data_IF_816945901398
#
_entry.id   IF_816945901398
#
_cell.length_a   1.000
_cell.length_b   1.000
_cell.length_c   1.000
_cell.angle_alpha   90.00
_cell.angle_beta   90.00
_cell.angle_gamma   90.00
#
_symmetry.space_group_name_H-M   'P 1'
#
loop_
_entity.id
_entity.type
_entity.pdbx_description
1 polymer ?
#
# COMPACT_ATOMS: atom_id res chain seq x y z
N UNK A 1 -3.69 -9.78 4.73
CA UNK A 1 -2.90 -9.79 5.32
C UNK A 1 -3.55 -10.70 7.18
N UNK A 2 -4.64 -10.72 7.03
CA UNK A 2 -4.96 -11.44 8.46
C UNK A 2 -4.42 -12.07 8.31
N UNK A 3 -4.69 -13.76 7.73
CA UNK A 3 -3.41 -14.50 7.87
C UNK A 3 -2.19 -15.06 7.78
N UNK A 4 -1.25 -13.50 8.02
CA UNK A 4 -0.15 -13.17 7.92
C UNK A 4 0.71 -12.26 8.95
N UNK A 5 -0.32 -11.93 9.75
CA UNK A 5 -0.30 -11.57 11.13
C UNK A 5 0.94 -12.03 12.24
N UNK A 6 1.79 -11.69 12.19
CA UNK A 6 2.96 -12.13 13.29
C UNK A 6 3.89 -12.97 12.46
N UNK A 7 3.47 -13.04 11.12
CA UNK A 7 4.96 -13.64 10.32
C UNK A 7 5.58 -11.96 9.45
N UNK A 8 7.10 -12.23 9.79
CA UNK A 8 7.76 -11.42 9.12
C UNK A 8 8.82 -11.86 8.07
N UNK A 9 8.96 -10.91 6.59
CA UNK A 9 9.90 -11.70 5.95
C UNK A 9 10.98 -10.72 5.39
N UNK A 10 12.52 -11.52 5.15
CA UNK A 10 13.23 -10.00 4.98
C UNK A 10 12.84 -9.57 3.66
N UNK A 11 11.71 -10.16 2.58
CA UNK A 11 11.33 -9.10 1.79
C UNK A 11 9.48 -9.81 1.48
N UNK A 12 8.72 -8.59 1.57
CA UNK A 12 7.80 -8.68 1.56
C UNK A 12 6.70 -8.17 -0.33
N UNK A 13 5.92 -8.83 -0.71
CA UNK A 13 5.35 -8.21 -1.82
C UNK A 13 4.33 -7.69 -1.52
N UNK A 14 3.78 -6.48 -1.26
CA UNK A 14 2.25 -6.35 -1.17
C UNK A 14 1.65 -5.71 -2.53
N UNK A 15 0.43 -6.54 -2.98
CA UNK A 15 0.18 -6.00 -4.12
C UNK A 15 -1.55 -4.83 -3.89
N UNK A 16 -1.10 -4.18 -4.46
CA UNK A 16 -2.06 -2.64 -4.18
C UNK A 16 -3.72 -2.70 -5.22
N UNK A 17 -4.25 -2.83 -4.05
CA UNK A 17 -6.01 -2.75 -3.78
C UNK A 17 -6.11 -1.03 -4.49
N UNK A 18 -7.73 -0.91 -4.65
CA UNK A 18 -7.15 0.54 -4.89
C UNK A 18 -8.05 1.38 -3.38
N UNK A 19 -8.74 0.60 -2.22
CA UNK A 19 -8.54 0.73 -0.67
C UNK A 19 -7.36 0.69 -0.45
N UNK A 20 -6.04 0.11 -0.29
CA UNK A 20 -4.74 -0.06 0.17
C UNK A 20 -4.52 1.43 -0.19
N UNK A 21 -4.46 1.63 -1.78
CA UNK A 21 -3.61 3.05 -2.32
C UNK A 21 -4.14 4.13 -1.69
N UNK A 22 -5.50 4.11 -1.25
CA UNK A 22 -6.51 5.44 -0.29
C UNK A 22 -5.83 5.59 0.87
N UNK A 23 -5.37 4.67 1.46
CA UNK A 23 -5.03 4.80 2.81
C UNK A 23 -3.80 5.13 2.72
N UNK A 24 -2.92 4.46 1.96
CA UNK A 24 -1.34 4.67 1.99
C UNK A 24 -1.40 6.07 1.30
N UNK A 25 -1.73 6.67 0.67
CA UNK A 25 -1.63 7.82 0.16
C UNK A 25 -2.62 9.10 0.75
N UNK A 26 -3.12 8.62 1.75
CA UNK A 26 -4.12 9.24 2.91
C UNK A 26 -4.82 10.50 1.75
N UNK A 27 -5.21 10.14 0.30
CA UNK A 27 -6.05 10.80 -0.53
C UNK A 27 -7.58 10.82 -0.15
N UNK A 28 -7.77 11.75 0.03
CA UNK A 28 -9.66 12.69 0.62
C UNK A 28 -10.29 11.50 1.76
N UNK A 29 -8.53 11.51 2.54
CA UNK A 29 -9.50 10.62 4.08
C UNK A 29 -9.60 11.98 5.06
N UNK A 30 -11.06 11.91 5.30
CA UNK A 30 -11.43 12.97 6.69
C UNK A 30 -10.59 12.59 7.77
N UNK A 31 -10.72 13.24 8.65
CA UNK A 31 -9.82 13.09 9.98
C UNK A 31 -10.67 11.86 10.80
N UNK A 32 -11.69 12.25 10.26
CA UNK A 32 -12.91 10.69 11.37
C UNK A 32 -12.59 9.68 10.55
N UNK A 33 -12.33 9.13 9.79
CA UNK A 33 -11.98 7.79 9.06
C UNK A 33 -10.37 7.33 8.67
N UNK A 34 -9.21 8.73 9.72
CA UNK A 34 -7.89 8.51 9.53
C UNK A 34 -7.92 6.70 10.36
N UNK A 35 -8.18 6.50 11.56
CA UNK A 35 -7.75 5.22 12.00
C UNK A 35 -9.17 4.66 12.21
N UNK A 36 -8.87 3.58 11.30
CA UNK A 36 -9.88 2.24 11.51
C UNK A 36 -9.41 0.88 11.10
N UNK A 37 -10.11 -0.23 10.75
CA UNK A 37 -9.53 -1.33 10.67
C UNK A 37 -8.86 -1.48 9.15
N UNK A 38 -8.82 -0.44 8.09
CA UNK A 38 -7.90 -0.31 7.03
C UNK A 38 -7.09 0.19 7.13
N UNK A 39 -6.82 1.44 7.79
CA UNK A 39 -5.32 2.22 7.72
C UNK A 39 -4.77 0.82 9.10
N UNK A 40 -4.98 0.48 9.74
CA UNK A 40 -4.32 -0.95 10.77
C UNK A 40 -3.85 -1.50 9.50
N UNK A 41 -4.69 -2.09 8.35
CA UNK A 41 -4.15 -3.21 7.54
C UNK A 41 -3.20 -2.62 7.02
N UNK A 42 -3.00 -1.28 6.42
CA UNK A 42 -1.84 -0.67 5.58
C UNK A 42 -0.74 -0.91 6.75
N UNK A 43 -0.93 -0.37 8.17
CA UNK A 43 0.04 -0.14 8.75
C UNK A 43 0.69 -1.93 8.98
N UNK A 44 0.15 -2.75 9.23
CA UNK A 44 0.69 -4.16 9.39
C UNK A 44 1.21 -4.88 8.32
N UNK A 45 0.66 -4.06 6.85
CA UNK A 45 1.65 -4.41 5.80
C UNK A 45 2.59 -3.78 5.50
N UNK A 46 3.02 -2.52 6.05
CA UNK A 46 4.21 -1.63 5.88
C UNK A 46 4.96 -1.63 6.73
N UNK A 47 4.89 -2.94 7.99
CA UNK A 47 5.78 -3.36 9.39
C UNK A 47 5.85 -4.92 8.96
N UNK A 48 5.65 -5.49 7.76
CA UNK A 48 6.21 -7.51 7.41
C UNK A 48 7.67 -7.36 7.01
N UNK A 49 7.62 -6.06 6.20
CA UNK A 49 9.45 -6.64 6.10
C UNK A 49 10.33 -6.32 6.38
N UNK A 50 11.14 -6.68 6.74
CA UNK A 50 12.62 -6.73 7.53
C UNK A 50 13.43 -5.89 6.65
N UNK A 51 14.09 -6.16 5.39
CA UNK A 51 14.77 -5.39 4.78
C UNK A 51 13.84 -4.58 3.54
N UNK A 52 13.19 -5.21 2.59
CA UNK A 52 12.71 -5.16 1.45
C UNK A 52 11.29 -5.05 1.72
N UNK A 53 10.44 -4.14 0.97
CA UNK A 53 9.07 -3.76 1.08
C UNK A 53 8.76 -3.32 -0.45
N UNK A 54 7.84 -4.20 -1.17
CA UNK A 54 8.12 -3.98 -2.67
C UNK A 54 6.28 -3.90 -3.42
N UNK A 55 6.32 -3.01 -3.29
CA UNK A 55 4.64 -2.55 -3.53
C UNK A 55 4.21 -2.58 -5.66
N UNK A 56 3.19 -3.67 -5.32
CA UNK A 56 2.88 -4.33 -6.83
C UNK A 56 1.42 -3.49 -7.23
N UNK A 57 1.92 -3.24 -8.64
CA UNK A 57 0.61 -2.52 -9.14
C UNK A 57 0.15 -3.33 -10.09
N UNK A 58 -1.26 -3.48 -9.90
CA UNK A 58 -2.09 -4.91 -10.75
C UNK A 58 -2.59 -3.71 -11.55
N UNK A 59 -2.28 -4.03 -12.94
CA UNK A 59 -3.66 -2.95 -14.18
C UNK A 59 -4.73 -3.51 -13.87
N UNK A 60 -5.19 -4.31 -13.37
CA UNK A 60 -7.44 -4.74 -13.52
C UNK A 60 -7.65 -4.29 -12.43
N UNK A 61 -6.71 -4.46 -11.23
CA UNK A 61 -7.33 -4.36 -9.62
C UNK A 61 -7.68 -2.60 -9.79
N UNK A 62 -6.75 -2.22 -10.74
CA UNK A 62 -6.86 -0.47 -10.79
C UNK A 62 -7.08 -0.25 -11.97
N UNK A 63 -8.00 -0.60 -12.93
CA UNK A 63 -8.46 -0.13 -14.18
C UNK A 63 -9.13 1.17 -14.05
N UNK A 64 -9.61 1.51 -13.09
CA UNK A 64 -10.08 2.74 -13.03
C UNK A 64 -9.47 3.95 -12.78
N UNK A 65 -8.03 3.76 -12.25
CA UNK A 65 -6.90 4.58 -11.92
C UNK A 65 -6.02 4.73 -13.07
N UNK A 66 -5.66 6.02 -12.66
CA UNK A 66 -4.66 6.58 -13.47
C UNK A 66 -3.20 6.17 -13.17
N UNK A 67 -2.50 5.30 -13.82
CA UNK A 67 -1.39 4.49 -13.37
C UNK A 67 -0.03 5.07 -13.30
N UNK A 68 0.46 6.35 -13.65
CA UNK A 68 1.03 7.59 -14.05
C UNK A 68 0.89 8.00 -12.59
N UNK A 69 -0.43 8.70 -12.27
CA UNK A 69 -0.63 9.25 -11.08
C UNK A 69 -0.49 8.48 -9.88
N UNK A 70 -0.70 7.13 -9.70
CA UNK A 70 -0.91 6.09 -8.82
C UNK A 70 0.70 6.29 -8.59
N UNK A 71 1.74 5.68 -9.63
CA UNK A 71 2.82 5.76 -9.35
C UNK A 71 3.26 6.67 -8.68
N UNK A 72 3.39 8.38 -9.01
CA UNK A 72 4.23 9.59 -8.80
C UNK A 72 3.63 9.56 -7.31
N UNK A 73 1.84 9.33 -6.66
CA UNK A 73 1.38 9.15 -5.32
C UNK A 73 2.32 8.86 -4.44
N UNK A 74 2.53 7.06 -5.20
CA UNK A 74 3.45 6.19 -4.38
C UNK A 74 5.22 6.85 -3.94
N UNK A 75 5.65 7.10 -4.94
CA UNK A 75 7.03 8.13 -5.14
C UNK A 75 7.21 8.96 -4.06
N UNK A 76 6.17 9.70 -4.13
CA UNK A 76 5.86 10.93 -3.25
C UNK A 76 6.15 10.59 -1.57
N UNK A 77 6.07 9.09 -1.48
CA UNK A 77 6.15 8.41 -0.10
C UNK A 77 7.31 7.79 0.28
N UNK A 78 8.39 8.01 -1.08
CA UNK A 78 9.64 7.53 -1.01
C UNK A 78 10.20 6.22 -1.27
N UNK A 79 8.78 5.52 -1.95
CA UNK A 79 9.18 4.36 -3.03
C UNK A 79 9.74 4.99 -4.24
N UNK A 80 10.34 3.75 -4.58
CA UNK A 80 11.37 3.70 -5.73
C UNK A 80 10.98 2.82 -6.84
N UNK A 81 10.51 3.30 -8.10
CA UNK A 81 10.09 2.21 -8.66
C UNK A 81 11.65 1.53 -9.53
N UNK A 82 10.85 0.55 -9.49
CA UNK A 82 11.56 -0.67 -10.19
C UNK A 82 10.80 -1.32 -11.67
N UNK A 83 11.47 -1.04 -13.01
CA UNK A 83 11.30 -1.48 -14.42
C UNK A 83 11.88 -3.21 -14.21
#
# INVERSE_FOLDING_TARGET
IDSVKGLDADTCVVIISPNLLKYLTKNNLSRANYFNKEWKKVYVALTRAKKRLILALDHDLLSDSDMGVVRDSIGALGFVYHD
#
